data_IF_975927503001
#
_entry.id   IF_975927503001
#
_cell.length_a   1.000
_cell.length_b   1.000
_cell.length_c   1.000
_cell.angle_alpha   90.00
_cell.angle_beta   90.00
_cell.angle_gamma   90.00
#
_symmetry.space_group_name_H-M   'P 1'
#
loop_
_entity.id
_entity.type
_entity.pdbx_description
1 polymer ?
#
# COMPACT_ATOMS: atom_id res chain seq x y z
N UNK A 1 14.68 -8.64 -5.40
CA UNK A 1 13.22 -8.87 -4.86
C UNK A 1 13.43 -7.40 -3.26
N UNK A 2 12.86 -6.53 -3.49
CA UNK A 2 12.90 -5.61 -2.42
C UNK A 2 12.01 -6.32 -1.22
N UNK A 3 13.10 -5.87 0.22
CA UNK A 3 12.17 -6.31 1.59
C UNK A 3 11.36 -5.49 2.00
N UNK A 4 10.94 -4.83 0.92
CA UNK A 4 9.40 -3.74 1.31
C UNK A 4 8.54 -4.35 0.76
N UNK A 5 8.47 -5.77 -0.24
CA UNK A 5 7.50 -6.12 -1.57
C UNK A 5 7.45 -7.08 0.20
N UNK A 6 8.28 -8.07 0.78
CA UNK A 6 8.45 -8.66 1.40
C UNK A 6 7.55 -7.97 3.04
N UNK A 7 8.27 -7.80 3.22
CA UNK A 7 7.43 -7.02 4.33
C UNK A 7 6.15 -6.86 4.07
N UNK A 8 5.75 -5.66 3.03
CA UNK A 8 4.32 -5.32 2.96
C UNK A 8 3.36 -6.89 2.67
N UNK A 9 3.80 -7.61 2.50
CA UNK A 9 2.84 -9.32 2.17
C UNK A 9 2.59 -9.32 3.42
N UNK A 10 3.41 -9.24 4.35
CA UNK A 10 3.76 -9.80 5.85
C UNK A 10 2.57 -9.42 6.45
N UNK A 11 3.01 -8.29 6.34
CA UNK A 11 2.02 -6.93 6.87
C UNK A 11 0.29 -7.25 6.51
N UNK A 12 0.17 -6.98 5.15
CA UNK A 12 -1.01 -7.83 4.68
C UNK A 12 -1.81 -8.59 5.23
N UNK A 13 -1.07 -9.89 5.37
CA UNK A 13 -1.38 -11.60 5.50
C UNK A 13 -1.85 -11.09 6.79
N UNK A 14 -0.80 -10.53 8.23
CA UNK A 14 -1.53 -10.11 9.36
C UNK A 14 -2.92 -9.16 9.53
N UNK A 15 -2.84 -7.81 8.53
CA UNK A 15 -3.89 -7.30 8.64
C UNK A 15 -5.43 -8.14 8.44
N UNK A 16 -5.32 -8.89 7.57
CA UNK A 16 -6.28 -9.83 6.85
C UNK A 16 -6.71 -10.79 7.59
N UNK A 17 -5.84 -11.64 8.40
CA UNK A 17 -6.63 -12.07 9.75
C UNK A 17 -6.89 -11.11 11.16
N UNK A 18 -6.85 -10.21 11.37
CA UNK A 18 -7.33 -9.20 11.85
C UNK A 18 -8.64 -8.51 11.50
N UNK A 19 -8.96 -8.31 10.07
CA UNK A 19 -10.03 -7.56 9.66
C UNK A 19 -10.59 -8.31 8.81
N UNK A 20 -11.62 -9.46 9.70
CA UNK A 20 -12.38 -10.57 9.07
C UNK A 20 -13.47 -10.53 8.23
N UNK A 21 -13.69 -8.86 8.70
CA UNK A 21 -14.99 -8.47 8.21
C UNK A 21 -14.55 -6.85 7.87
N UNK A 22 -14.01 -6.79 6.49
CA UNK A 22 -14.05 -5.35 5.78
C UNK A 22 -15.54 -5.40 4.65
N UNK A 23 -16.72 -4.64 5.08
CA UNK A 23 -17.55 -4.04 4.17
C UNK A 23 -17.13 -3.28 3.22
N UNK A 24 -17.46 -4.24 2.12
CA UNK A 24 -16.65 -3.55 0.82
C UNK A 24 -17.89 -2.30 0.86
N UNK A 25 -17.64 -1.43 0.54
CA UNK A 25 -18.72 -0.37 0.15
C UNK A 25 -19.18 -0.19 -1.51
N UNK A 26 -20.17 -0.33 -2.00
CA UNK A 26 -20.47 -0.29 -3.30
C UNK A 26 -20.48 0.88 -4.03
N UNK A 27 -18.74 1.21 -4.36
CA UNK A 27 -18.75 1.99 -5.11
C UNK A 27 -18.61 1.71 -6.71
N UNK A 28 -19.61 2.63 -7.84
CA UNK A 28 -19.60 2.93 -9.07
C UNK A 28 -18.03 2.46 -9.68
N UNK A 29 -17.05 3.57 -9.07
CA UNK A 29 -15.70 3.07 -9.50
C UNK A 29 -14.92 1.94 -8.75
N UNK A 30 -14.56 1.03 -9.36
CA UNK A 30 -13.95 0.10 -8.79
C UNK A 30 -12.00 0.63 -7.76
N UNK A 31 -11.39 1.20 -6.58
CA UNK A 31 -10.36 1.66 -6.40
C UNK A 31 -9.06 0.31 -7.05
N UNK A 32 -8.36 0.38 -7.69
CA UNK A 32 -6.67 -0.16 -8.20
C UNK A 32 -6.18 -0.87 -7.26
N UNK A 33 -6.46 -0.14 -6.14
CA UNK A 33 -5.84 -0.57 -4.86
C UNK A 33 -6.56 -0.59 -3.53
N UNK A 34 -6.52 -1.67 -2.42
CA UNK A 34 -7.71 -2.38 -1.52
C UNK A 34 -7.55 -1.63 -0.59
N UNK A 35 -8.13 -1.16 0.42
CA UNK A 35 -8.20 -0.24 1.93
C UNK A 35 -6.97 -0.79 2.56
N UNK A 36 -7.18 -1.99 2.94
CA UNK A 36 -6.37 -3.05 3.52
C UNK A 36 -4.77 -2.95 3.00
N UNK A 37 -4.62 -3.47 1.43
CA UNK A 37 -3.24 -2.82 0.99
C UNK A 37 -2.69 -1.70 1.17
N UNK A 38 -3.47 -0.32 1.53
CA UNK A 38 -3.32 1.10 1.15
C UNK A 38 -2.35 1.10 2.86
N UNK A 39 -3.12 0.52 4.08
CA UNK A 39 -2.90 0.19 4.97
C UNK A 39 -1.73 -0.36 5.68
N UNK A 40 -1.23 -1.48 4.56
CA UNK A 40 -0.45 -2.43 4.87
C UNK A 40 0.82 -1.87 4.67
N UNK A 41 0.83 -0.68 3.29
CA UNK A 41 1.87 0.03 2.59
C UNK A 41 2.34 0.86 3.49
N UNK A 42 1.36 1.66 4.41
CA UNK A 42 2.18 2.68 4.84
C UNK A 42 2.77 2.27 6.67
N UNK A 43 1.98 1.25 7.11
CA UNK A 43 2.71 0.72 7.75
C UNK A 43 3.96 -0.01 7.95
N UNK A 44 3.93 -0.46 6.88
CA UNK A 44 5.58 -0.83 6.12
C UNK A 44 6.33 0.36 5.94
N UNK A 45 5.65 1.35 5.52
CA UNK A 45 6.43 2.68 5.12
C UNK A 45 6.69 3.21 6.27
N UNK A 46 6.32 3.26 7.68
CA UNK A 46 6.46 3.83 8.95
C UNK A 46 7.82 2.67 9.91
N UNK A 47 7.04 1.77 9.41
CA UNK A 47 8.32 0.51 9.87
C UNK A 47 9.67 0.45 9.27
N UNK A 48 9.78 0.64 8.16
CA UNK A 48 11.10 1.07 7.46
C UNK A 48 11.36 2.07 7.37
N UNK A 49 11.10 3.44 8.32
CA UNK A 49 11.13 4.76 8.91
C UNK A 49 11.32 5.41 7.37
N UNK A 50 10.61 5.36 6.29
CA UNK A 50 10.66 6.25 5.30
C UNK A 50 9.79 7.43 5.84
N UNK A 51 10.34 8.76 5.98
CA UNK A 51 9.84 10.03 6.76
C UNK A 51 9.13 10.55 5.40
N UNK A 52 9.38 10.41 4.25
CA UNK A 52 8.83 11.10 2.82
C UNK A 52 7.91 10.46 1.83
N UNK A 53 6.58 10.41 1.50
CA UNK A 53 6.20 9.87 0.50
C UNK A 53 7.09 9.90 -1.04
N UNK A 54 7.96 10.83 -1.45
CA UNK A 54 8.90 10.48 -2.63
C UNK A 54 9.69 9.36 -2.45
N UNK A 55 10.17 9.30 -0.97
CA UNK A 55 11.72 8.26 -0.57
C UNK A 55 10.39 7.10 -1.16
N UNK A 56 9.53 6.82 0.09
CA UNK A 56 8.85 5.43 -0.64
C UNK A 56 8.06 5.17 -2.06
N UNK A 57 7.66 6.53 -2.62
CA UNK A 57 7.53 6.32 -3.94
C UNK A 57 8.86 5.60 -4.96
N UNK A 58 10.10 6.09 -4.55
CA UNK A 58 11.10 5.64 -4.86
C UNK A 58 11.59 4.51 -4.50
N UNK A 59 10.99 3.64 -3.51
CA UNK A 59 11.22 2.54 -3.41
C UNK A 59 10.54 1.23 -3.73
N UNK A 60 9.61 2.19 -4.33
CA UNK A 60 7.61 1.46 -4.80
C UNK A 60 8.00 1.18 -6.34
N UNK A 61 9.08 2.31 -6.67
CA UNK A 61 9.31 1.79 -8.15
C UNK A 61 9.32 0.45 -8.82
N UNK A 62 8.96 0.44 -9.86
CA UNK A 62 8.62 -0.98 -10.20
C UNK A 62 8.52 -2.44 -9.71
N UNK A 63 7.87 -2.07 -8.59
CA UNK A 63 6.96 -3.25 -8.12
C UNK A 63 5.73 -2.96 -8.42
N UNK A 64 4.82 -3.60 -8.18
CA UNK A 64 3.30 -4.11 -7.86
C UNK A 64 2.17 -2.82 -7.70
N UNK A 65 2.66 -2.22 -6.27
CA UNK A 65 2.28 -1.09 -5.77
C UNK A 65 2.30 0.62 -6.66
N UNK A 66 3.27 0.21 -7.77
CA UNK A 66 3.60 1.34 -8.46
C UNK A 66 2.97 1.60 -9.34
N UNK A 67 1.99 0.68 -10.17
CA UNK A 67 1.09 0.70 -11.40
C UNK A 67 -0.62 0.90 -10.43
N UNK A 68 -0.69 0.57 -9.40
CA UNK A 68 -1.77 1.13 -8.93
C UNK A 68 -2.15 2.33 -8.15
N UNK A 69 -1.06 2.67 -7.87
CA UNK A 69 -1.03 4.66 -6.80
C UNK A 69 -0.85 5.69 -8.70
N UNK A 70 -1.70 6.39 -8.66
CA UNK A 70 -1.60 7.43 -9.46
C UNK A 70 -0.79 9.07 -9.23
N UNK A 71 0.40 9.03 -9.08
CA UNK A 71 1.25 9.73 -8.60
C UNK A 71 1.16 11.24 -9.06
N UNK A 72 0.25 11.52 -10.25
CA UNK A 72 -0.12 12.30 -10.58
C UNK A 72 -1.00 13.79 -9.57
N UNK A 73 -1.60 13.28 -8.66
CA UNK A 73 -2.41 13.25 -7.51
C UNK A 73 -1.85 14.31 -6.73
N UNK A 74 -0.24 13.84 -6.90
CA UNK A 74 0.67 13.61 -5.38
C UNK A 74 1.79 14.91 -5.84
N UNK A 75 1.74 15.05 -7.10
CA UNK A 75 3.04 15.64 -7.55
C UNK A 75 2.29 17.28 -7.41
N UNK A 76 2.15 18.07 -6.34
CA UNK A 76 1.62 19.23 -6.50
C UNK A 76 3.10 20.24 -5.98
#
# INVERSE_FOLDING_TARGET
MNNLTQNSKFILKELTNICSHSTSFKQIRQPKLSDLELVALNLTAEYMSYSSELQLFRALKGTYPDAKIERSVYNR
#
